data_IF_035499605741
#
_entry.id   IF_035499605741
#
_cell.length_a   1.000
_cell.length_b   1.000
_cell.length_c   1.000
_cell.angle_alpha   90.00
_cell.angle_beta   90.00
_cell.angle_gamma   90.00
#
_symmetry.space_group_name_H-M   'P 1'
#
loop_
_entity.id
_entity.type
_entity.pdbx_description
1 polymer ?
#
# COMPACT_ATOMS: atom_id res chain seq x y z
N UNK A 1 29.28 7.66 -8.76
CA UNK A 1 29.30 6.37 -10.19
C UNK A 1 28.74 7.37 -11.14
N UNK A 2 28.61 7.55 -12.31
CA UNK A 2 27.24 8.20 -13.14
C UNK A 2 26.56 7.48 -13.30
N UNK A 3 25.53 7.46 -13.26
CA UNK A 3 23.99 6.76 -13.66
C UNK A 3 24.11 7.34 -15.26
N UNK A 4 24.17 6.82 -16.51
CA UNK A 4 24.12 6.74 -17.25
C UNK A 4 23.14 6.25 -18.27
N UNK A 5 21.85 6.78 -18.70
CA UNK A 5 20.93 6.06 -19.17
C UNK A 5 21.06 6.48 -20.76
N UNK A 6 20.62 5.47 -21.79
CA UNK A 6 21.14 5.65 -23.14
C UNK A 6 19.37 5.17 -23.95
N UNK A 7 19.06 6.00 -23.17
CA UNK A 7 17.30 5.31 -24.15
C UNK A 7 16.40 6.65 -24.14
N UNK A 8 16.16 7.20 -25.28
CA UNK A 8 15.81 8.30 -25.60
C UNK A 8 14.64 8.61 -24.92
N UNK A 9 13.68 7.25 -24.31
CA UNK A 9 11.69 7.84 -24.04
C UNK A 9 12.27 8.11 -22.23
N UNK A 10 13.30 7.31 -21.69
CA UNK A 10 13.29 7.79 -20.67
C UNK A 10 14.48 9.02 -20.29
N UNK A 11 15.18 10.00 -21.11
CA UNK A 11 15.65 11.31 -21.27
C UNK A 11 14.41 12.22 -21.19
N UNK A 12 13.53 12.09 -22.30
CA UNK A 12 12.15 12.56 -22.57
C UNK A 12 11.00 12.73 -21.42
N UNK A 13 10.82 11.04 -20.51
CA UNK A 13 10.54 11.62 -19.40
C UNK A 13 10.71 12.12 -17.89
N UNK A 14 12.01 12.16 -17.87
CA UNK A 14 13.15 12.81 -16.89
C UNK A 14 12.88 14.05 -16.44
N UNK A 15 12.99 14.51 -18.34
CA UNK A 15 13.05 15.92 -18.93
C UNK A 15 11.64 16.74 -18.28
N UNK A 16 10.77 15.73 -18.59
CA UNK A 16 9.23 15.94 -18.51
C UNK A 16 9.52 16.09 -16.73
N UNK A 17 9.17 15.43 -16.31
CA UNK A 17 8.80 15.26 -14.90
C UNK A 17 10.00 16.45 -14.00
N UNK A 18 11.30 16.74 -14.56
CA UNK A 18 11.87 18.06 -13.81
C UNK A 18 11.25 19.14 -14.50
N UNK A 19 10.99 19.35 -15.63
CA UNK A 19 9.75 20.72 -16.10
C UNK A 19 8.70 20.75 -15.28
N UNK A 20 8.19 19.96 -14.86
CA UNK A 20 6.77 19.95 -14.12
C UNK A 20 6.63 20.10 -12.38
N UNK A 21 8.26 19.57 -12.13
CA UNK A 21 8.36 20.33 -10.46
C UNK A 21 9.25 21.13 -10.31
N UNK A 22 9.79 21.73 -11.32
CA UNK A 22 11.07 22.83 -11.04
C UNK A 22 12.17 22.32 -10.22
N UNK A 23 12.53 21.07 -10.78
CA UNK A 23 13.48 20.34 -9.91
C UNK A 23 14.94 20.16 -11.05
N UNK A 24 15.92 19.56 -10.57
CA UNK A 24 17.15 19.52 -11.79
C UNK A 24 16.35 17.80 -11.94
N UNK A 25 17.55 18.02 -13.05
CA UNK A 25 17.58 16.40 -13.76
C UNK A 25 17.86 15.00 -12.96
N UNK A 26 18.76 15.28 -12.01
CA UNK A 26 19.53 14.56 -11.26
C UNK A 26 18.12 14.30 -10.00
N UNK A 27 17.69 15.40 -9.31
CA UNK A 27 16.79 15.62 -7.99
C UNK A 27 15.77 15.01 -8.93
N UNK A 28 14.97 15.29 -9.72
CA UNK A 28 13.42 14.05 -10.49
C UNK A 28 13.97 13.03 -10.23
N UNK A 29 15.22 12.95 -11.22
CA UNK A 29 15.64 10.93 -11.36
C UNK A 29 15.38 10.20 -9.72
N UNK A 30 16.47 11.50 -8.27
CA UNK A 30 16.26 11.08 -7.37
C UNK A 30 15.47 10.73 -6.46
N UNK A 31 14.42 11.66 -6.73
CA UNK A 31 13.07 11.56 -5.82
C UNK A 31 12.14 10.74 -6.39
N UNK A 32 11.93 10.48 -7.87
CA UNK A 32 11.25 9.38 -8.45
C UNK A 32 11.09 8.26 -8.29
N UNK A 33 12.55 7.47 -7.88
CA UNK A 33 13.52 6.19 -7.85
C UNK A 33 13.58 5.91 -5.89
N UNK A 34 13.66 7.29 -5.07
CA UNK A 34 13.01 7.25 -3.85
C UNK A 34 11.72 6.95 -3.20
N UNK A 35 11.15 7.61 -4.17
CA UNK A 35 9.39 7.46 -3.66
C UNK A 35 8.99 5.83 -4.48
N UNK A 36 9.70 5.67 -5.45
CA UNK A 36 9.02 4.16 -6.20
C UNK A 36 9.57 3.14 -4.90
N UNK A 37 10.93 3.03 -4.39
CA UNK A 37 11.45 2.15 -3.46
C UNK A 37 10.64 2.00 -2.48
N UNK A 38 10.84 3.45 -1.59
CA UNK A 38 9.91 3.66 -0.47
C UNK A 38 8.08 3.23 -0.59
N UNK A 39 7.79 3.02 -1.78
CA UNK A 39 6.65 2.17 -2.25
C UNK A 39 6.36 0.74 -2.27
N UNK A 40 7.56 0.23 -3.14
CA UNK A 40 7.89 -1.30 -3.06
C UNK A 40 8.38 -1.98 -1.38
N UNK A 41 9.27 -1.28 -0.79
CA UNK A 41 9.61 -1.42 0.59
C UNK A 41 8.82 -1.71 1.69
N UNK A 42 7.61 -0.36 1.55
CA UNK A 42 6.61 -0.75 2.35
C UNK A 42 5.38 -1.74 1.89
N UNK A 43 5.50 -2.32 0.86
CA UNK A 43 4.55 -3.34 -0.27
C UNK A 43 5.16 -4.81 0.83
N UNK A 44 6.53 -4.56 0.55
CA UNK A 44 7.23 -5.82 0.72
C UNK A 44 7.39 -6.15 2.48
N UNK A 45 7.26 -4.75 3.32
CA UNK A 45 7.30 -5.02 4.63
C UNK A 45 5.76 -5.24 5.41
N UNK A 46 4.54 -4.48 4.39
CA UNK A 46 3.11 -5.26 4.43
C UNK A 46 2.83 -6.42 4.22
N UNK A 47 3.87 -7.47 3.30
CA UNK A 47 3.81 -8.92 2.79
C UNK A 47 3.88 -9.85 4.13
N UNK A 48 2.94 -9.77 4.97
CA UNK A 48 3.18 -10.76 5.88
C UNK A 48 2.92 -11.97 5.82
N UNK A 49 4.63 -12.68 5.60
CA UNK A 49 5.14 -14.04 4.77
C UNK A 49 4.78 -15.18 5.38
N UNK A 50 4.01 -15.17 6.78
CA UNK A 50 3.40 -16.35 7.13
C UNK A 50 2.61 -16.81 6.32
N UNK A 51 2.03 -18.17 6.62
CA UNK A 51 1.06 -19.38 6.06
C UNK A 51 0.13 -18.53 6.56
N UNK A 52 -0.97 -18.41 5.37
CA UNK A 52 -2.72 -17.79 5.20
C UNK A 52 -3.35 -17.78 7.36
N UNK A 53 -3.15 -19.50 7.32
CA UNK A 53 -3.97 -19.81 8.96
C UNK A 53 -2.70 -19.37 9.83
N UNK A 54 -1.62 -18.72 10.24
CA UNK A 54 -1.43 -18.15 10.97
C UNK A 54 -1.45 -16.47 11.09
N UNK A 55 -1.90 -15.97 9.82
CA UNK A 55 -2.69 -14.68 9.78
C UNK A 55 -3.82 -14.39 10.30
N UNK A 56 -4.50 -15.54 9.83
CA UNK A 56 -6.17 -15.80 10.31
C UNK A 56 -6.18 -15.88 11.72
N UNK A 57 -5.13 -16.67 12.38
CA UNK A 57 -5.29 -17.09 13.73
C UNK A 57 -4.76 -15.82 14.46
N UNK A 58 -4.16 -14.94 14.33
CA UNK A 58 -3.79 -13.61 14.81
C UNK A 58 -5.01 -12.93 14.80
N UNK A 59 -5.77 -12.89 13.67
CA UNK A 59 -7.19 -12.24 13.51
C UNK A 59 -8.11 -12.74 14.93
N UNK A 60 -8.24 -13.92 14.50
CA UNK A 60 -9.26 -14.97 15.55
C UNK A 60 -8.93 -14.84 17.75
N UNK A 61 -7.60 -14.38 17.48
CA UNK A 61 -7.21 -14.12 19.04
C UNK A 61 -7.64 -12.53 19.53
N UNK A 62 -7.24 -11.69 18.77
CA UNK A 62 -7.75 -10.63 18.54
C UNK A 62 -9.17 -10.63 19.15
N UNK A 63 -10.01 -10.91 18.41
CA UNK A 63 -11.69 -11.21 18.10
C UNK A 63 -12.13 -11.44 19.90
N UNK A 64 -11.17 -12.89 19.93
CA UNK A 64 -11.55 -13.48 20.92
C UNK A 64 -11.46 -12.76 22.27
N UNK A 65 -10.76 -12.28 22.39
CA UNK A 65 -10.01 -11.18 23.22
C UNK A 65 -11.10 -10.64 24.05
N UNK A 66 -12.15 -9.97 23.20
CA UNK A 66 -12.85 -9.44 23.35
C UNK A 66 -14.45 -9.80 24.04
N UNK A 67 -14.23 -11.16 24.32
CA UNK A 67 -15.29 -11.83 24.42
C UNK A 67 -16.39 -11.77 23.64
N UNK A 68 -17.36 -12.91 24.44
CA UNK A 68 -18.62 -13.02 23.14
C UNK A 68 -20.02 -11.60 24.30
N UNK A 69 -20.50 -11.11 23.63
CA UNK A 69 -21.29 -10.12 24.03
C UNK A 69 -22.75 -10.83 24.18
N UNK A 70 -22.75 -12.50 24.32
CA UNK A 70 -24.03 -12.45 23.99
C UNK A 70 -25.36 -12.00 22.84
N UNK A 71 -25.26 -11.18 22.13
CA UNK A 71 -26.27 -10.58 20.92
C UNK A 71 -26.55 -11.66 20.01
N UNK A 72 -27.26 -11.67 19.38
CA UNK A 72 -27.48 -12.31 18.49
C UNK A 72 -27.39 -11.54 16.76
N UNK A 73 -26.20 -11.57 16.12
CA UNK A 73 -26.68 -10.86 14.53
C UNK A 73 -27.35 -11.52 13.78
N UNK A 74 -28.78 -11.17 13.87
CA UNK A 74 -29.25 -12.06 13.45
C UNK A 74 -30.21 -10.90 11.94
N UNK A 75 -30.76 -11.57 11.38
CA UNK A 75 -31.45 -10.38 10.00
C UNK A 75 -31.85 -9.28 10.01
N UNK A 76 -32.31 -8.90 10.82
CA UNK A 76 -32.89 -7.39 11.87
C UNK A 76 -31.81 -6.95 11.91
N UNK A 77 -30.59 -7.15 12.45
CA UNK A 77 -28.98 -6.34 12.09
C UNK A 77 -28.75 -6.11 11.20
N UNK A 78 -28.75 -7.28 10.21
CA UNK A 78 -27.98 -7.17 9.02
C UNK A 78 -28.65 -6.11 8.08
N UNK A 79 -29.99 -6.02 7.77
CA UNK A 79 -31.06 -5.20 7.14
C UNK A 79 -30.80 -3.46 7.22
N UNK A 80 -30.20 -3.91 8.78
CA UNK A 80 -30.35 -2.25 9.30
C UNK A 80 -28.63 -1.93 8.88
N UNK A 81 -28.34 -2.65 9.18
CA UNK A 81 -26.69 -2.35 8.25
C UNK A 81 -26.39 -2.10 6.82
N UNK A 82 -27.26 -2.67 6.52
CA UNK A 82 -27.18 -2.86 4.84
C UNK A 82 -27.46 -1.56 4.56
N UNK A 83 -28.87 -0.90 5.09
CA UNK A 83 -29.78 0.29 4.81
C UNK A 83 -31.03 -0.21 4.09
N UNK A 84 -31.19 -1.97 4.35
CA UNK A 84 -33.02 -1.58 3.24
C UNK A 84 -33.62 -1.93 5.05
N UNK A 85 -34.27 -0.47 5.09
CA UNK A 85 -35.39 -0.35 5.81
C UNK A 85 -36.55 -0.03 5.17
#
# INVERSE_FOLDING_TARGET
MAFHIRDPETDRIVRALAAKTGATLTDAVRKAAEEKLARVERNDEAVDLRPLRERIRDIQERVAAHGKTGLKADKAFFDWLSGDE
#
